data_IF_301039317813
#
_entry.id   IF_301039317813
#
_cell.length_a   1.000
_cell.length_b   1.000
_cell.length_c   1.000
_cell.angle_alpha   90.00
_cell.angle_beta   90.00
_cell.angle_gamma   90.00
#
_symmetry.space_group_name_H-M   'P 1'
#
loop_
_entity.id
_entity.type
_entity.pdbx_description
1 polymer ?
#
# COMPACT_ATOMS: atom_id res chain seq x y z
N UNK A 1 -36.79 -92.76 31.86
CA UNK A 1 -37.98 -92.82 32.66
C UNK A 1 -37.62 -91.79 33.81
N UNK A 2 -38.59 -91.25 34.61
CA UNK A 2 -37.96 -89.96 35.32
C UNK A 2 -37.50 -88.76 35.40
N UNK A 3 -37.13 -88.31 36.55
CA UNK A 3 -37.29 -86.94 36.16
C UNK A 3 -36.39 -86.26 37.57
N UNK A 4 -35.50 -84.94 37.28
CA UNK A 4 -35.54 -84.18 37.84
C UNK A 4 -34.56 -83.71 39.03
N UNK A 5 -33.80 -82.74 39.31
CA UNK A 5 -33.13 -81.81 40.16
C UNK A 5 -31.68 -82.33 40.46
N UNK A 6 -30.27 -81.16 41.00
CA UNK A 6 -30.60 -79.99 40.97
C UNK A 6 -29.29 -79.45 40.92
N UNK A 7 -28.63 -78.68 40.46
CA UNK A 7 -27.12 -77.60 40.35
C UNK A 7 -27.35 -76.22 39.55
N UNK A 8 -27.34 -75.19 40.75
CA UNK A 8 -26.75 -73.92 39.64
C UNK A 8 -25.78 -73.53 39.69
N UNK A 9 -25.34 -73.01 38.88
CA UNK A 9 -24.47 -72.01 38.53
C UNK A 9 -24.82 -71.21 37.18
N UNK A 10 -24.87 -69.54 37.02
CA UNK A 10 -25.10 -68.77 35.67
C UNK A 10 -23.79 -68.64 35.22
N UNK A 11 -23.67 -68.05 34.21
CA UNK A 11 -22.58 -68.02 33.10
C UNK A 11 -22.15 -66.89 33.12
N UNK A 12 -21.01 -66.22 33.26
CA UNK A 12 -20.45 -64.81 32.28
C UNK A 12 -20.47 -65.50 31.41
N UNK A 13 -20.72 -64.15 30.21
CA UNK A 13 -20.51 -62.95 30.28
C UNK A 13 -19.19 -62.71 29.74
N UNK A 14 -18.64 -61.99 29.02
CA UNK A 14 -19.50 -61.72 27.12
C UNK A 14 -17.95 -62.25 26.46
N UNK A 15 -19.01 -61.70 24.77
CA UNK A 15 -17.77 -61.44 23.91
C UNK A 15 -16.89 -60.59 23.86
N UNK A 16 -15.87 -60.77 23.65
CA UNK A 16 -14.57 -60.19 23.87
C UNK A 16 -14.69 -59.08 22.52
N UNK A 17 -15.32 -57.86 22.70
CA UNK A 17 -15.37 -56.70 22.78
C UNK A 17 -13.87 -56.35 21.90
N UNK A 18 -13.42 -57.06 20.52
CA UNK A 18 -12.31 -55.92 19.80
C UNK A 18 -12.45 -54.26 19.50
N UNK A 19 -11.51 -54.20 20.11
CA UNK A 19 -11.42 -52.38 20.21
C UNK A 19 -11.68 -51.77 19.06
N UNK A 20 -12.56 -51.11 18.80
CA UNK A 20 -12.17 -50.17 17.18
C UNK A 20 -11.01 -49.55 17.23
N UNK A 21 -10.53 -50.12 16.25
CA UNK A 21 -9.20 -49.22 15.98
C UNK A 21 -9.68 -47.55 15.83
N UNK A 22 -9.00 -46.65 16.52
CA UNK A 22 -9.38 -45.09 16.50
C UNK A 22 -9.48 -44.61 15.37
N UNK A 23 -10.27 -44.34 14.93
CA UNK A 23 -11.30 -43.39 14.27
C UNK A 23 -9.86 -42.38 13.34
N UNK A 24 -9.19 -42.80 12.79
CA UNK A 24 -7.99 -41.61 12.50
C UNK A 24 -8.26 -41.56 11.21
N UNK A 25 -8.89 -39.73 11.28
CA UNK A 25 -8.62 -39.15 9.82
C UNK A 25 -7.44 -39.24 9.41
N UNK A 26 -7.31 -39.22 7.74
CA UNK A 26 -5.53 -39.05 7.35
C UNK A 26 -5.65 -37.62 7.39
N UNK A 27 -3.79 -36.93 7.17
CA UNK A 27 -3.77 -35.88 7.37
C UNK A 27 -4.76 -35.02 6.29
N UNK A 28 -4.52 -35.65 5.22
CA UNK A 28 -4.89 -34.30 3.99
C UNK A 28 -6.39 -34.08 4.23
N UNK A 29 -7.37 -35.37 4.57
CA UNK A 29 -8.67 -34.88 5.39
C UNK A 29 -8.73 -33.93 7.13
N UNK A 30 -8.29 -34.45 7.95
CA UNK A 30 -8.00 -33.75 8.31
C UNK A 30 -8.07 -31.67 8.25
N UNK A 31 -6.76 -31.57 6.93
CA UNK A 31 -6.72 -30.30 6.89
C UNK A 31 -7.29 -30.07 5.94
N UNK A 32 -8.80 -30.77 5.27
CA UNK A 32 -10.03 -30.20 4.71
C UNK A 32 -10.84 -29.80 5.68
N UNK A 33 -10.80 -30.61 6.55
CA UNK A 33 -12.05 -30.20 7.88
C UNK A 33 -11.91 -29.09 8.88
N UNK A 34 -10.12 -28.61 8.71
CA UNK A 34 -9.84 -27.30 9.00
C UNK A 34 -10.09 -26.29 8.78
N UNK A 35 -9.73 -26.67 6.94
CA UNK A 35 -9.96 -25.19 6.29
C UNK A 35 -11.58 -25.20 6.34
N UNK A 36 -12.08 -25.92 6.16
CA UNK A 36 -13.41 -25.85 6.19
C UNK A 36 -14.30 -25.26 7.32
N UNK A 37 -13.39 -25.82 8.81
CA UNK A 37 -14.19 -25.08 10.02
C UNK A 37 -13.77 -23.38 9.73
N UNK A 38 -12.60 -23.35 9.73
CA UNK A 38 -12.04 -21.99 9.47
C UNK A 38 -12.58 -21.04 8.36
N UNK A 39 -13.11 -21.50 7.40
CA UNK A 39 -13.87 -20.65 6.37
C UNK A 39 -15.16 -20.37 7.01
N UNK A 40 -15.87 -21.15 7.59
CA UNK A 40 -16.77 -21.03 8.44
C UNK A 40 -17.54 -19.92 9.37
N UNK A 41 -16.33 -20.14 9.81
CA UNK A 41 -16.02 -19.04 11.41
C UNK A 41 -15.65 -17.82 11.08
N UNK A 42 -14.74 -17.67 10.01
CA UNK A 42 -14.54 -16.82 8.93
C UNK A 42 -15.23 -16.02 8.12
N UNK A 43 -16.16 -16.66 7.84
CA UNK A 43 -17.51 -16.15 6.56
C UNK A 43 -18.58 -15.43 7.21
N UNK A 44 -18.75 -16.08 8.85
CA UNK A 44 -19.56 -15.77 9.53
C UNK A 44 -19.79 -14.61 10.51
N UNK A 45 -18.45 -14.14 10.44
CA UNK A 45 -17.87 -13.19 11.38
C UNK A 45 -18.18 -11.44 11.01
N UNK A 46 -18.81 -10.83 11.92
CA UNK A 46 -19.04 -9.44 11.71
C UNK A 46 -17.97 -8.82 11.75
N UNK A 47 -17.19 -9.07 12.74
CA UNK A 47 -15.86 -7.92 13.34
C UNK A 47 -14.36 -8.83 13.46
N UNK A 48 -13.09 -8.11 13.34
CA UNK A 48 -12.08 -8.84 14.02
C UNK A 48 -12.20 -9.07 15.33
N UNK A 49 -13.26 -8.57 15.83
CA UNK A 49 -13.05 -8.10 17.36
C UNK A 49 -14.21 -9.93 17.83
N UNK A 50 -15.17 -10.44 16.92
CA UNK A 50 -15.69 -11.52 16.84
C UNK A 50 -14.91 -12.94 17.15
N UNK A 51 -15.79 -13.31 18.29
CA UNK A 51 -15.44 -14.71 18.79
C UNK A 51 -14.90 -15.97 17.85
N UNK A 52 -15.60 -15.63 16.70
CA UNK A 52 -15.30 -16.60 15.08
C UNK A 52 -14.23 -16.51 15.07
N UNK A 53 -13.92 -14.90 14.83
CA UNK A 53 -12.45 -14.55 14.22
C UNK A 53 -11.37 -15.68 15.21
N UNK A 54 -11.36 -15.66 16.42
CA UNK A 54 -10.57 -16.20 17.61
C UNK A 54 -10.51 -17.70 17.18
N UNK A 55 -11.96 -18.52 17.12
CA UNK A 55 -12.28 -19.51 16.49
C UNK A 55 -11.65 -20.37 15.24
N UNK A 56 -11.43 -19.37 14.52
CA UNK A 56 -10.39 -19.74 13.20
C UNK A 56 -9.57 -19.66 12.97
N UNK A 57 -8.58 -18.77 14.16
CA UNK A 57 -7.30 -19.01 14.29
C UNK A 57 -7.22 -20.14 15.09
N UNK A 58 -7.80 -20.50 15.87
CA UNK A 58 -7.74 -21.76 16.54
C UNK A 58 -7.81 -22.83 16.05
N UNK A 59 -8.82 -23.03 14.90
CA UNK A 59 -8.85 -24.25 13.97
C UNK A 59 -7.06 -24.36 13.06
N UNK A 60 -7.00 -23.16 12.58
CA UNK A 60 -5.86 -23.27 11.58
C UNK A 60 -4.45 -23.79 12.40
N UNK A 61 -4.31 -23.02 13.84
CA UNK A 61 -3.27 -23.49 14.65
C UNK A 61 -3.23 -25.39 14.84
N UNK A 62 -4.12 -25.88 14.71
CA UNK A 62 -4.27 -27.51 14.98
C UNK A 62 -3.47 -28.39 13.61
N UNK A 63 -3.33 -27.43 12.91
CA UNK A 63 -1.93 -28.21 11.77
C UNK A 63 -0.64 -26.92 11.87
N UNK A 64 -0.08 -27.67 12.72
CA UNK A 64 1.57 -27.32 13.40
C UNK A 64 2.53 -27.02 12.51
N UNK A 65 2.46 -27.77 11.16
CA UNK A 65 3.26 -27.63 9.91
C UNK A 65 2.69 -26.44 9.09
N UNK A 66 2.03 -26.23 8.71
CA UNK A 66 1.30 -25.15 8.08
C UNK A 66 1.51 -25.32 6.71
N UNK A 67 0.95 -25.98 5.65
CA UNK A 67 1.11 -25.95 4.61
C UNK A 67 0.44 -24.81 3.76
N UNK A 68 0.63 -24.82 2.32
CA UNK A 68 0.12 -23.65 1.90
C UNK A 68 -1.17 -22.86 2.15
N UNK A 69 -2.66 -23.96 1.45
CA UNK A 69 -3.28 -23.66 2.22
C UNK A 69 -4.52 -23.43 3.16
N UNK A 70 -3.36 -23.92 4.60
CA UNK A 70 -3.58 -23.63 5.93
C UNK A 70 -2.10 -22.26 6.38
N UNK A 71 -1.94 -21.91 5.34
CA UNK A 71 -1.26 -20.27 5.55
C UNK A 71 -1.81 -19.47 4.87
N UNK A 72 -2.64 -19.64 3.50
CA UNK A 72 -3.03 -18.52 3.23
C UNK A 72 -4.70 -18.19 3.77
N UNK A 73 -5.07 -19.08 4.84
CA UNK A 73 -6.30 -18.42 5.28
C UNK A 73 -5.85 -17.91 6.53
N UNK A 74 -4.52 -18.31 7.39
CA UNK A 74 -3.74 -16.89 8.21
C UNK A 74 -3.61 -15.57 8.14
N UNK A 75 -2.92 -15.75 6.72
CA UNK A 75 -2.62 -14.39 5.82
C UNK A 75 -3.96 -13.73 5.56
N UNK A 76 -4.54 -14.32 4.82
CA UNK A 76 -6.35 -13.32 5.12
C UNK A 76 -6.60 -13.28 6.17
N UNK A 77 -6.50 -14.18 7.64
CA UNK A 77 -6.48 -13.31 8.80
C UNK A 77 -6.20 -12.03 8.84
N UNK A 78 -4.71 -12.40 9.26
CA UNK A 78 -4.17 -11.18 9.13
C UNK A 78 -4.33 -9.59 8.64
N UNK A 79 -4.44 -10.10 7.01
CA UNK A 79 -4.86 -9.04 6.27
C UNK A 79 -5.72 -8.11 6.84
N UNK A 80 -7.29 -8.94 6.92
CA UNK A 80 -8.37 -8.00 7.39
C UNK A 80 -7.53 -6.90 8.79
N UNK A 81 -7.02 -8.11 10.01
CA UNK A 81 -6.55 -7.22 10.74
C UNK A 81 -5.54 -5.77 10.33
N UNK A 82 -4.75 -5.86 9.58
CA UNK A 82 -4.03 -5.07 8.67
C UNK A 82 -5.20 -3.98 7.86
N UNK A 83 -5.82 -4.33 7.70
CA UNK A 83 -6.95 -2.97 6.90
C UNK A 83 -7.73 -2.30 7.89
N UNK A 84 -7.74 -3.10 9.13
CA UNK A 84 -9.23 -2.17 10.07
C UNK A 84 -7.60 -1.35 10.93
N UNK A 85 -6.28 -1.75 11.29
CA UNK A 85 -5.42 -0.89 11.71
C UNK A 85 -5.39 0.02 10.47
N UNK A 86 -5.47 -0.06 9.13
CA UNK A 86 -5.25 1.51 8.26
C UNK A 86 -6.64 2.54 8.56
N UNK A 87 -7.75 2.10 9.10
CA UNK A 87 -9.04 2.24 8.82
C UNK A 87 -10.06 1.93 8.27
N UNK A 88 -9.77 1.20 7.41
CA UNK A 88 -10.54 0.68 6.40
C UNK A 88 -11.67 -1.01 6.84
N UNK A 89 -12.73 -0.29 7.12
CA UNK A 89 -13.81 -1.22 7.87
C UNK A 89 -14.98 -2.23 7.20
N UNK A 90 -14.36 -2.99 6.65
CA UNK A 90 -14.71 -4.19 5.85
C UNK A 90 -15.45 -5.75 6.35
N UNK A 91 -16.17 -6.31 6.02
CA UNK A 91 -16.66 -8.05 6.58
C UNK A 91 -15.82 -8.51 6.30
N UNK A 92 -14.72 -9.32 6.81
CA UNK A 92 -14.29 -10.73 6.34
C UNK A 92 -14.50 -11.28 5.52
N UNK A 93 -15.73 -11.69 4.95
CA UNK A 93 -16.63 -12.46 4.04
C UNK A 93 -15.97 -11.40 2.35
N UNK A 94 -16.42 -9.99 3.26
CA UNK A 94 -16.43 -9.20 1.74
C UNK A 94 -14.46 -9.45 1.47
N UNK A 95 -13.77 -9.49 2.12
CA UNK A 95 -12.25 -9.44 2.06
C UNK A 95 -11.75 -10.92 1.27
N UNK A 96 -12.77 -11.85 1.55
CA UNK A 96 -12.97 -13.16 1.08
C UNK A 96 -13.37 -13.07 -0.86
N UNK A 97 -14.48 -12.60 -0.83
CA UNK A 97 -15.21 -12.65 -2.41
C UNK A 97 -14.52 -11.02 -3.44
N UNK A 98 -13.26 -10.27 -2.30
CA UNK A 98 -12.98 -9.72 -3.71
C UNK A 98 -11.77 -9.94 -4.77
N UNK A 99 -12.42 -9.48 -5.41
CA UNK A 99 -11.22 -10.14 -6.87
C UNK A 99 -10.05 -8.76 -7.22
N UNK A 100 -10.75 -7.69 -6.72
CA UNK A 100 -9.88 -6.40 -6.79
C UNK A 100 -8.62 -6.20 -5.40
N UNK A 101 -7.90 -7.04 -5.03
CA UNK A 101 -7.45 -7.07 -4.06
C UNK A 101 -6.07 -5.68 -3.61
N UNK A 102 -6.10 -4.82 -5.14
CA UNK A 102 -5.65 -3.61 -5.27
C UNK A 102 -6.32 -2.42 -4.63
N UNK A 103 -7.58 -2.32 -4.90
CA UNK A 103 -8.38 -1.69 -4.36
C UNK A 103 -8.61 -1.65 -3.06
N UNK A 104 -8.24 -3.02 -1.97
CA UNK A 104 -8.40 -2.78 -0.67
C UNK A 104 -7.03 -1.22 -0.31
N UNK A 105 -6.11 -1.86 -1.05
CA UNK A 105 -4.77 -1.07 -0.58
C UNK A 105 -4.95 0.38 -0.90
N UNK A 106 -5.63 1.11 -1.66
CA UNK A 106 -6.51 1.84 -2.25
C UNK A 106 -6.97 2.59 -1.29
N UNK A 107 -7.98 1.89 -0.91
CA UNK A 107 -9.08 1.93 0.16
C UNK A 107 -7.96 2.33 1.22
N UNK A 108 -6.92 1.45 1.64
CA UNK A 108 -6.09 2.48 2.73
C UNK A 108 -5.53 3.53 2.55
N UNK A 109 -4.67 3.51 1.44
CA UNK A 109 -3.91 4.75 1.46
C UNK A 109 -5.02 6.18 1.16
N UNK A 110 -6.26 6.01 1.26
CA UNK A 110 -7.33 6.93 0.96
C UNK A 110 -7.72 7.45 2.56
N UNK A 111 -7.16 6.98 3.30
CA UNK A 111 -7.79 6.42 4.93
C UNK A 111 -7.34 8.13 5.71
N UNK A 112 -6.22 8.21 5.03
CA UNK A 112 -5.06 9.02 5.79
C UNK A 112 -3.95 9.84 4.52
N UNK A 113 -4.34 11.66 4.54
CA UNK A 113 -2.83 11.88 3.98
C UNK A 113 -1.42 11.24 4.50
N UNK A 114 -1.34 11.23 5.21
CA UNK A 114 0.20 10.29 5.41
C UNK A 114 0.44 9.18 4.77
N UNK A 115 -0.77 8.84 4.84
CA UNK A 115 -0.55 6.88 4.51
C UNK A 115 0.44 6.58 3.57
N UNK A 116 0.86 7.46 2.36
CA UNK A 116 1.95 6.77 1.50
C UNK A 116 3.25 6.75 3.03
N UNK A 117 3.60 7.15 3.87
CA UNK A 117 4.75 7.12 4.29
C UNK A 117 4.89 6.17 5.39
N UNK A 118 3.82 5.12 5.05
CA UNK A 118 3.57 3.69 5.65
C UNK A 118 4.10 2.67 4.78
N UNK A 119 4.87 3.01 3.54
CA UNK A 119 4.92 1.99 2.69
C UNK A 119 5.91 0.89 2.87
N UNK A 120 6.44 0.10 3.50
CA UNK A 120 6.31 -1.33 4.31
C UNK A 120 4.87 -2.08 4.86
N UNK A 121 4.87 -0.83 5.64
CA UNK A 121 3.07 -2.17 6.08
C UNK A 121 2.24 -2.13 5.06
N UNK A 122 2.38 -0.89 3.65
CA UNK A 122 1.08 -1.17 2.95
C UNK A 122 1.90 -2.54 1.78
N UNK A 123 2.55 -2.38 1.54
CA UNK A 123 3.76 -3.65 0.79
C UNK A 123 3.43 -5.09 1.86
N UNK A 124 3.50 -5.24 2.85
CA UNK A 124 2.95 -6.03 4.00
C UNK A 124 1.68 -6.86 3.77
N UNK A 125 1.09 -5.78 3.63
CA UNK A 125 -0.30 -6.17 3.61
C UNK A 125 -0.93 -5.97 2.32
N UNK A 126 -0.21 -5.88 1.56
CA UNK A 126 -0.34 -6.26 -0.05
C UNK A 126 -0.14 -8.11 -0.40
N UNK A 127 1.40 -8.27 0.03
CA UNK A 127 1.79 -9.37 0.22
C UNK A 127 0.67 -10.67 0.59
N UNK A 128 0.10 -10.33 2.09
CA UNK A 128 -0.88 -10.97 2.50
C UNK A 128 -2.35 -11.05 2.03
N UNK A 129 -2.41 -10.01 1.54
CA UNK A 129 -3.94 -9.92 0.73
C UNK A 129 -3.66 -10.54 -0.80
N UNK A 130 -2.43 -11.17 -1.09
CA UNK A 130 -1.89 -11.28 -2.44
C UNK A 130 -2.46 -10.90 -3.52
N UNK A 131 -2.28 -9.57 -3.64
CA UNK A 131 -2.33 -8.34 -4.69
C UNK A 131 -1.22 -9.14 -5.92
N UNK A 132 -1.89 -8.77 -6.94
CA UNK A 132 -1.11 -10.13 -8.54
C UNK A 132 -0.92 -11.41 -8.39
N UNK A 133 -1.42 -11.79 -7.02
CA UNK A 133 -1.49 -13.32 -6.89
C UNK A 133 -0.02 -14.37 -6.38
N UNK A 134 1.18 -14.55 -7.39
CA UNK A 134 2.22 -15.21 -7.17
C UNK A 134 3.54 -13.99 -7.79
N UNK A 135 3.33 -12.96 -8.39
CA UNK A 135 4.05 -12.17 -9.27
C UNK A 135 4.41 -11.32 -7.58
N UNK A 136 5.51 -11.21 -6.92
CA UNK A 136 5.94 -10.10 -6.68
C UNK A 136 6.27 -8.68 -6.59
N UNK A 137 6.88 -8.66 -8.06
CA UNK A 137 7.14 -7.45 -8.99
C UNK A 137 5.73 -6.39 -9.43
N UNK A 138 4.87 -7.17 -10.19
CA UNK A 138 3.69 -6.33 -10.49
C UNK A 138 3.12 -5.63 -8.84
N UNK A 139 3.45 -6.81 -7.60
CA UNK A 139 2.50 -6.22 -6.67
C UNK A 139 2.84 -5.11 -5.83
N UNK A 140 4.40 -5.23 -6.03
CA UNK A 140 5.28 -4.24 -5.54
C UNK A 140 4.73 -2.88 -6.39
N UNK A 141 5.26 -2.86 -7.84
CA UNK A 141 4.70 -1.93 -8.95
C UNK A 141 3.46 -1.33 -8.66
N UNK A 142 2.13 -1.93 -8.78
CA UNK A 142 1.01 -1.49 -8.26
C UNK A 142 1.22 -0.93 -6.89
N UNK A 143 1.34 -0.96 -5.95
CA UNK A 143 1.37 -0.79 -4.30
C UNK A 143 1.93 0.53 -4.89
N UNK A 144 3.90 0.43 -5.25
CA UNK A 144 4.20 1.90 -4.90
C UNK A 144 3.86 3.08 -5.98
N UNK A 145 3.22 2.72 -7.42
CA UNK A 145 1.96 4.07 -7.95
C UNK A 145 1.41 4.15 -6.79
N UNK A 146 0.26 3.90 -5.89
CA UNK A 146 -0.42 4.07 -5.44
C UNK A 146 -0.02 5.31 -4.02
N UNK A 147 1.18 4.75 -3.88
CA UNK A 147 2.12 5.54 -3.06
C UNK A 147 2.41 7.09 -3.91
N UNK A 148 2.68 6.92 -4.84
CA UNK A 148 3.24 8.13 -5.82
C UNK A 148 1.97 9.01 -6.04
N UNK A 149 0.81 8.34 -6.72
CA UNK A 149 -0.35 9.29 -6.62
C UNK A 149 -0.79 10.01 -5.38
N UNK A 150 -0.63 9.55 -4.09
CA UNK A 150 -0.82 9.91 -2.80
C UNK A 150 -0.01 11.36 -2.59
N UNK A 151 1.18 10.50 -2.39
CA UNK A 151 2.70 11.52 -2.45
C UNK A 151 2.01 13.45 -3.55
N UNK A 152 2.11 12.82 -4.52
CA UNK A 152 1.47 13.92 -5.37
C UNK A 152 0.27 14.73 -4.81
N UNK A 153 -0.30 13.77 -4.89
CA UNK A 153 -1.62 14.92 -4.42
C UNK A 153 -1.43 15.49 -3.40
N UNK A 154 -0.58 15.14 -2.25
CA UNK A 154 -0.12 16.13 -1.14
C UNK A 154 1.03 17.43 -1.48
N UNK A 155 1.42 16.74 -2.29
CA UNK A 155 2.96 17.53 -2.88
C UNK A 155 4.22 17.08 -2.31
N UNK A 156 4.36 16.09 -1.59
CA UNK A 156 5.29 15.87 -1.30
C UNK A 156 6.15 14.84 -2.56
N UNK A 157 6.74 16.00 -3.36
CA UNK A 157 7.43 15.41 -4.49
C UNK A 157 8.65 14.68 -3.61
N UNK A 158 9.42 14.82 -2.66
CA UNK A 158 10.96 14.26 -2.30
C UNK A 158 10.04 12.43 -1.88
N UNK A 159 9.14 12.09 -1.12
CA UNK A 159 8.52 11.05 -1.04
C UNK A 159 8.09 10.18 -2.31
N UNK A 160 7.63 11.37 -3.11
CA UNK A 160 7.10 10.62 -4.48
C UNK A 160 8.25 10.17 -5.74
N UNK A 161 9.57 11.04 -5.41
CA UNK A 161 10.60 11.01 -6.37
C UNK A 161 11.38 9.55 -5.24
N UNK A 162 11.08 9.68 -4.21
CA UNK A 162 12.00 7.90 -3.86
C UNK A 162 10.98 6.42 -4.53
N UNK A 163 9.97 6.53 -4.19
CA UNK A 163 8.97 5.29 -5.05
C UNK A 163 9.24 5.23 -6.23
N UNK A 164 9.04 6.92 -7.32
CA UNK A 164 10.12 6.71 -8.41
C UNK A 164 10.85 6.22 -9.17
N UNK A 165 12.07 6.40 -8.37
CA UNK A 165 13.29 6.03 -8.55
C UNK A 165 13.43 4.25 -7.93
N UNK A 166 12.38 3.95 -7.03
CA UNK A 166 12.51 2.39 -7.07
C UNK A 166 12.14 1.78 -8.40
N UNK A 167 10.85 2.15 -8.51
CA UNK A 167 9.99 2.01 -9.68
C UNK A 167 11.11 1.47 -11.46
N UNK A 168 11.49 2.93 -11.51
CA UNK A 168 12.39 3.04 -12.70
C UNK A 168 13.68 1.98 -12.45
N UNK A 169 14.05 1.46 -11.24
CA UNK A 169 15.70 0.91 -10.95
C UNK A 169 14.80 -0.44 -11.31
N UNK A 170 13.69 -0.75 -11.05
CA UNK A 170 12.68 -1.97 -11.12
C UNK A 170 12.45 -2.47 -12.54
N UNK A 171 12.83 -1.33 -13.69
CA UNK A 171 12.56 -0.92 -14.58
C UNK A 171 10.71 -1.16 -15.14
N UNK A 172 9.99 -1.02 -14.64
CA UNK A 172 8.60 -1.16 -13.80
C UNK A 172 7.62 -0.46 -15.15
N UNK A 173 7.63 -0.49 -16.38
CA UNK A 173 7.35 0.61 -17.46
C UNK A 173 6.39 1.05 -17.14
N UNK A 174 4.89 0.32 -16.36
CA UNK A 174 3.58 0.74 -15.64
C UNK A 174 3.56 2.00 -15.40
N UNK A 175 5.07 2.29 -14.56
CA UNK A 175 5.00 3.49 -13.91
C UNK A 175 4.92 4.63 -14.82
N UNK A 176 5.32 5.01 -16.13
CA UNK A 176 5.65 5.70 -16.84
C UNK A 176 4.76 6.91 -16.49
N UNK A 177 3.54 7.15 -16.59
CA UNK A 177 2.73 8.09 -16.19
C UNK A 177 3.01 8.83 -14.96
N UNK A 178 2.87 8.43 -13.67
CA UNK A 178 3.27 9.06 -12.43
C UNK A 178 4.84 9.60 -12.19
N UNK A 179 5.57 8.81 -12.94
CA UNK A 179 6.98 9.54 -13.39
C UNK A 179 6.98 10.57 -14.32
N UNK A 180 5.90 10.42 -15.02
CA UNK A 180 5.62 11.93 -15.91
C UNK A 180 5.07 12.80 -15.57
N UNK A 181 3.87 12.74 -14.19
CA UNK A 181 3.25 13.85 -13.69
C UNK A 181 4.64 14.26 -12.44
N UNK A 182 5.62 13.46 -11.88
CA UNK A 182 6.52 13.86 -11.70
C UNK A 182 7.52 14.87 -11.72
N UNK A 183 7.78 14.49 -12.67
CA UNK A 183 8.94 14.89 -14.24
C UNK A 183 8.25 16.34 -14.65
N UNK A 184 7.01 16.63 -14.75
CA UNK A 184 5.99 18.00 -14.90
C UNK A 184 5.99 18.74 -13.75
N UNK A 185 6.04 18.50 -12.41
CA UNK A 185 5.75 18.72 -11.04
C UNK A 185 7.17 20.13 -11.19
N UNK A 186 6.61 21.34 -11.28
CA UNK A 186 7.46 22.74 -11.05
C UNK A 186 7.75 22.97 -9.93
N UNK A 187 6.50 22.10 -8.73
CA UNK A 187 7.26 22.76 -7.47
C UNK A 187 8.14 21.81 -6.78
N UNK A 188 8.55 20.72 -7.72
CA UNK A 188 9.78 19.56 -7.57
C UNK A 188 11.41 20.72 -7.98
N UNK A 189 12.19 21.10 -6.96
CA UNK A 189 13.34 21.68 -7.63
C UNK A 189 14.52 20.68 -7.87
N UNK A 190 14.09 19.52 -8.05
CA UNK A 190 15.27 18.80 -8.46
C UNK A 190 15.26 17.94 -10.09
N UNK A 191 15.70 19.35 -10.53
CA UNK A 191 15.95 19.19 -12.02
C UNK A 191 16.33 18.04 -13.04
N UNK A 192 17.41 17.69 -12.07
CA UNK A 192 17.79 16.23 -12.42
C UNK A 192 17.26 15.06 -12.40
N UNK A 193 16.16 14.90 -11.48
CA UNK A 193 15.43 14.03 -10.81
C UNK A 193 14.04 14.14 -12.02
N UNK A 194 13.75 14.99 -12.10
CA UNK A 194 12.79 15.57 -12.91
C UNK A 194 13.11 15.11 -14.78
N UNK A 195 14.71 15.49 -15.11
CA UNK A 195 14.58 15.01 -16.21
C UNK A 195 15.05 13.47 -16.78
N UNK A 196 15.30 12.97 -15.84
CA UNK A 196 15.60 11.08 -15.44
C UNK A 196 14.28 10.63 -15.57
N UNK A 197 13.65 10.97 -14.84
CA UNK A 197 11.91 10.85 -14.38
C UNK A 197 11.22 10.89 -16.29
N UNK A 198 11.37 12.29 -16.99
CA UNK A 198 10.62 13.21 -17.85
C UNK A 198 11.51 11.47 -19.66
N UNK A 199 12.66 11.06 -18.99
CA UNK A 199 13.49 10.53 -19.96
C UNK A 199 12.70 9.09 -19.66
N UNK A 200 12.77 8.33 -18.06
CA UNK A 200 11.52 6.93 -18.50
C UNK A 200 10.30 6.86 -18.70
N UNK A 201 9.50 7.72 -18.70
CA UNK A 201 8.14 8.17 -19.19
C UNK A 201 7.92 7.97 -20.42
N UNK A 202 9.53 8.45 -21.20
CA UNK A 202 9.22 8.66 -23.31
C UNK A 202 9.61 7.47 -23.27
N UNK A 203 10.43 6.66 -22.90
CA UNK A 203 10.55 5.15 -22.72
C UNK A 203 9.55 3.92 -22.97
N UNK A 204 9.00 4.50 -21.71
CA UNK A 204 7.48 3.70 -21.84
C UNK A 204 5.95 4.17 -21.88
N UNK A 205 6.14 5.14 -22.36
CA UNK A 205 4.44 5.99 -22.55
C UNK A 205 3.93 5.28 -23.97
N UNK A 206 2.59 4.94 -23.78
CA UNK A 206 1.86 4.98 -24.90
C UNK A 206 1.76 5.91 -26.18
N UNK A 207 2.12 5.66 -27.64
CA UNK A 207 2.13 6.35 -28.93
C UNK A 207 1.69 7.84 -28.47
N UNK A 208 0.24 8.03 -28.17
CA UNK A 208 -0.88 8.72 -27.86
C UNK A 208 -0.34 10.08 -26.59
N UNK A 209 0.70 10.06 -25.93
CA UNK A 209 1.56 10.80 -24.97
C UNK A 209 2.74 11.29 -25.30
N UNK A 210 3.27 10.55 -26.79
CA UNK A 210 4.80 10.98 -27.15
C UNK A 210 4.84 12.53 -27.64
N UNK A 211 3.37 13.04 -27.98
CA UNK A 211 3.86 14.63 -28.45
C UNK A 211 3.60 15.44 -27.10
N UNK A 212 3.49 15.37 -26.35
CA UNK A 212 2.77 16.36 -25.03
C UNK A 212 3.85 15.94 -24.21
N UNK A 213 4.71 14.52 -24.25
CA UNK A 213 5.61 14.22 -22.63
C UNK A 213 6.92 15.24 -23.71
N UNK A 214 7.11 15.31 -25.00
CA UNK A 214 8.08 15.52 -26.14
C UNK A 214 7.92 17.33 -26.06
N UNK A 215 7.27 17.97 -25.62
CA UNK A 215 7.04 19.64 -25.51
C UNK A 215 7.09 19.36 -23.90
N UNK A 216 6.77 18.74 -23.19
CA UNK A 216 7.05 18.73 -21.65
C UNK A 216 9.02 18.71 -21.63
N UNK A 217 9.24 17.59 -21.97
CA UNK A 217 10.74 17.45 -21.84
C UNK A 217 11.09 18.68 -22.29
N UNK A 218 10.79 19.37 -23.62
CA UNK A 218 12.07 20.41 -24.46
C UNK A 218 11.53 21.79 -23.66
N UNK A 219 10.67 22.05 -22.80
CA UNK A 219 10.04 22.80 -21.47
C UNK A 219 11.49 23.02 -20.45
N UNK A 220 10.99 21.56 -19.88
CA UNK A 220 12.27 21.46 -19.07
C UNK A 220 14.13 21.63 -19.13
N UNK A 221 13.98 20.64 -20.36
CA UNK A 221 15.59 21.15 -21.17
C UNK A 221 15.69 22.93 -21.13
N UNK A 222 15.09 23.60 -21.77
CA UNK A 222 14.98 25.01 -21.13
C UNK A 222 15.07 25.53 -20.38
N UNK A 223 13.95 24.99 -19.32
CA UNK A 223 14.35 25.51 -17.79
C UNK A 223 15.93 25.59 -17.20
N UNK A 224 16.18 24.13 -17.60
CA UNK A 224 17.39 23.58 -17.20
C UNK A 224 18.80 24.38 -17.53
N UNK A 225 18.80 24.82 -19.22
CA UNK A 225 19.27 25.90 -19.91
C UNK A 225 19.19 27.38 -19.55
N UNK A 226 18.56 27.86 -19.26
CA UNK A 226 18.04 29.19 -18.08
C UNK A 226 18.85 29.27 -17.20
N UNK A 227 18.68 28.05 -16.26
CA UNK A 227 19.36 28.15 -14.54
C UNK A 227 20.20 28.18 -15.13
N UNK A 228 21.53 27.38 -16.05
CA UNK A 228 22.80 26.96 -16.25
C UNK A 228 23.52 28.38 -16.46
N UNK A 229 22.73 29.01 -17.70
CA UNK A 229 23.32 30.58 -17.92
C UNK A 229 23.14 31.06 -17.03
N UNK A 230 22.04 32.04 -16.81
CA UNK A 230 22.02 32.19 -15.35
C UNK A 230 23.16 32.05 -14.25
N UNK A 231 23.09 31.13 -13.54
CA UNK A 231 23.70 30.98 -12.92
C UNK A 231 25.69 31.41 -13.48
N UNK A 232 26.17 31.21 -14.18
CA UNK A 232 27.27 31.53 -15.01
C UNK A 232 27.55 32.78 -15.29
N UNK A 233 26.30 33.86 -15.99
CA UNK A 233 26.28 35.46 -15.90
C UNK A 233 26.39 35.97 -14.07
N UNK A 234 26.05 35.45 -13.75
CA UNK A 234 25.68 36.10 -12.07
C UNK A 234 27.42 35.70 -11.35
N UNK A 235 28.16 34.43 -11.67
CA UNK A 235 29.57 34.26 -11.55
C UNK A 235 30.32 35.21 -12.22
N UNK A 236 30.38 35.42 -13.08
CA UNK A 236 31.19 36.24 -14.29
C UNK A 236 31.00 37.69 -13.74
N UNK A 237 29.99 38.30 -13.22
CA UNK A 237 29.50 39.48 -12.61
C UNK A 237 30.49 40.01 -11.39
N UNK A 238 30.05 38.66 -10.57
CA UNK A 238 31.31 39.20 -9.07
C UNK A 238 32.12 38.81 -9.26
N UNK A 239 32.93 38.22 -10.32
CA UNK A 239 34.57 38.05 -10.44
C UNK A 239 35.15 39.36 -11.33
N UNK A 240 34.46 40.02 -12.13
CA UNK A 240 34.44 41.47 -12.66
C UNK A 240 34.40 42.66 -11.79
N UNK A 241 33.78 42.65 -10.11
CA UNK A 241 33.79 43.94 -9.56
C UNK A 241 35.16 43.40 -8.44
N UNK A 242 35.61 42.17 -8.38
CA UNK A 242 37.15 41.83 -7.83
C UNK A 242 38.58 42.49 -8.36
N UNK A 243 37.99 43.16 -9.16
CA UNK A 243 39.74 43.45 -10.64
C UNK A 243 40.75 44.34 -9.49
N UNK A 244 40.63 44.24 -8.29
CA UNK A 244 41.69 45.24 -7.60
C UNK A 244 43.35 45.41 -8.75
N UNK A 245 43.73 46.76 -8.35
CA UNK A 245 44.95 46.69 -8.94
C UNK A 245 46.40 45.83 -8.55
N UNK A 246 47.06 45.43 -10.03
CA UNK A 246 47.72 44.29 -9.95
C UNK A 246 49.42 45.05 -9.64
N UNK A 247 49.31 43.71 -8.50
CA UNK A 247 50.97 43.85 -8.02
C UNK A 247 51.43 42.10 -7.72
N UNK A 248 52.58 42.32 -8.81
CA UNK A 248 53.15 41.38 -8.99
C UNK A 248 53.96 40.91 -8.36
N UNK A 249 53.73 39.54 -8.26
CA UNK A 249 55.01 38.31 -7.19
C UNK A 249 54.90 37.26 -8.17
N UNK A 250 56.22 36.13 -7.63
CA UNK A 250 56.99 35.60 -8.98
C UNK A 250 57.03 33.83 -8.49
N UNK A 251 56.79 33.21 -9.11
CA UNK A 251 57.00 31.48 -9.10
C UNK A 251 56.73 30.87 -7.70
N UNK A 252 56.61 29.20 -7.39
CA UNK A 252 57.21 29.02 -8.66
C UNK A 252 56.04 27.36 -9.28
N UNK A 253 56.80 26.72 -9.73
CA UNK A 253 55.67 25.87 -10.51
C UNK A 253 56.04 24.46 -9.74
N UNK A 254 55.44 23.89 -9.38
CA UNK A 254 55.15 22.03 -9.65
C UNK A 254 54.02 21.47 -10.08
N UNK A 255 54.19 19.99 -10.52
CA UNK A 255 53.65 19.69 -11.81
C UNK A 255 53.18 18.09 -11.02
N UNK A 256 52.27 17.93 -12.25
CA UNK A 256 51.77 16.06 -12.59
C UNK A 256 50.87 15.56 -11.78
N UNK A 257 49.82 15.26 -12.57
CA UNK A 257 49.43 13.36 -12.73
C UNK A 257 48.49 13.30 -11.28
N UNK A 258 47.15 12.09 -12.32
CA UNK A 258 46.91 11.08 -12.27
C UNK A 258 45.95 10.99 -11.04
N UNK A 259 44.70 10.78 -11.17
CA UNK A 259 43.16 9.57 -10.98
C UNK A 259 43.63 8.69 -9.41
N UNK A 260 42.79 8.00 -9.40
CA UNK A 260 41.30 7.91 -9.54
C UNK A 260 40.96 8.01 -8.52
N UNK A 261 39.21 7.99 -8.59
CA UNK A 261 37.92 6.45 -8.01
C UNK A 261 37.30 7.30 -6.54
N UNK A 262 36.23 6.75 -7.17
CA UNK A 262 34.78 6.06 -5.65
C UNK A 262 34.82 5.51 -4.67
N UNK A 263 34.79 5.96 -3.18
CA UNK A 263 33.68 4.99 -2.60
C UNK A 263 32.71 5.68 -2.16
N UNK A 264 32.15 4.71 -1.74
CA UNK A 264 30.43 4.85 -1.31
C UNK A 264 30.70 5.02 0.40
N UNK A 265 30.93 5.95 1.72
CA UNK A 265 29.54 5.64 2.57
C UNK A 265 29.77 7.31 3.74
N UNK A 266 28.55 6.93 4.05
CA UNK A 266 28.05 7.61 5.45
C UNK A 266 26.88 7.76 5.69
N UNK A 267 26.07 6.85 6.05
CA UNK A 267 25.35 6.83 7.57
C UNK A 267 24.55 7.90 8.21
N UNK A 268 23.63 7.71 8.36
CA UNK A 268 22.53 8.17 9.05
C UNK A 268 23.11 8.44 10.82
N UNK A 269 23.06 10.12 10.97
CA UNK A 269 23.01 10.64 12.62
C UNK A 269 21.89 11.50 12.75
N UNK A 270 21.00 11.74 13.53
CA UNK A 270 19.87 12.82 13.85
C UNK A 270 20.89 13.94 14.35
N UNK A 271 19.94 15.20 14.42
CA UNK A 271 19.24 16.02 14.68
C UNK A 271 18.39 17.07 14.17
N UNK A 272 17.79 17.07 15.26
CA UNK A 272 16.12 18.16 14.74
C UNK A 272 16.93 19.52 15.76
N UNK A 273 16.52 20.73 15.21
CA UNK A 273 16.45 22.35 16.02
C UNK A 273 14.67 22.34 15.54
N UNK A 274 13.96 22.67 16.99
CA UNK A 274 12.62 23.41 16.77
C UNK A 274 12.61 25.08 16.83
N UNK A 275 11.87 25.42 15.95
CA UNK A 275 11.50 27.20 16.30
C UNK A 275 10.04 27.35 15.82
N UNK A 276 8.85 27.79 16.17
CA UNK A 276 8.53 28.53 17.05
C UNK A 276 8.41 29.85 16.94
N UNK A 277 7.68 30.66 16.25
CA UNK A 277 7.20 31.98 16.80
C UNK A 277 5.54 32.07 15.51
N UNK A 278 4.51 32.32 15.87
CA UNK A 278 3.84 33.90 16.60
C UNK A 278 4.11 34.71 15.73
N UNK A 279 2.52 35.30 15.16
CA UNK A 279 1.01 34.93 15.75
C UNK A 279 0.29 36.45 15.39
N UNK A 280 -0.43 36.61 14.64
CA UNK A 280 -1.31 37.83 14.93
C UNK A 280 -2.61 37.79 14.49
N UNK A 281 -3.83 38.27 15.18
CA UNK A 281 -5.10 38.05 14.71
C UNK A 281 -5.80 38.66 15.71
N UNK A 282 -6.09 39.98 14.65
CA UNK A 282 -7.39 41.03 15.48
C UNK A 282 -9.09 40.74 15.54
N UNK A 283 -9.71 40.94 16.52
CA UNK A 283 -10.87 40.86 16.50
C UNK A 283 -11.65 41.84 15.65
N UNK A 284 -13.14 42.66 15.53
CA UNK A 284 -14.06 40.84 16.18
C UNK A 284 -15.01 41.55 14.82
N UNK A 285 -16.03 40.09 15.20
CA UNK A 285 -17.37 40.16 14.34
C UNK A 285 -18.17 39.05 14.37
N UNK A 286 -19.64 38.95 14.73
CA UNK A 286 -20.41 38.51 14.70
C UNK A 286 -22.21 39.02 14.85
N UNK A 287 -23.34 38.17 14.64
CA UNK A 287 -23.35 36.81 14.63
C UNK A 287 -23.30 36.29 13.23
N UNK A 288 -24.84 35.43 13.03
CA UNK A 288 -25.13 34.10 11.86
C UNK A 288 -26.04 34.82 10.74
N UNK A 289 -26.34 33.50 9.92
CA UNK A 289 -27.70 33.66 9.35
C UNK A 289 -27.31 32.39 8.76
N UNK A 290 -28.81 31.23 9.14
CA UNK A 290 -28.80 29.91 8.55
C UNK A 290 -29.99 30.21 8.10
N UNK A 291 -30.59 29.95 6.53
CA UNK A 291 -31.86 29.56 5.75
C UNK A 291 -31.44 28.28 4.67
N UNK A 292 -30.58 28.39 3.95
CA UNK A 292 -30.47 27.36 3.10
C UNK A 292 -30.17 25.40 2.86
N UNK A 293 -30.14 25.23 4.18
CA UNK A 293 -29.90 23.96 3.93
C UNK A 293 -31.32 22.76 5.22
N UNK A 294 -32.29 23.80 5.07
CA UNK A 294 -33.09 23.14 5.60
C UNK A 294 -34.50 22.80 4.51
N UNK A 295 -34.18 23.12 2.98
CA UNK A 295 -35.18 23.31 2.02
C UNK A 295 -34.75 21.52 1.28
N UNK A 296 -33.26 21.63 1.52
CA UNK A 296 -32.77 20.40 0.53
C UNK A 296 -33.10 19.29 1.18
N UNK A 297 -33.69 18.90 2.38
CA UNK A 297 -33.88 17.56 2.86
C UNK A 297 -35.32 17.55 3.06
N UNK A 298 -36.51 18.25 2.81
CA UNK A 298 -37.56 17.97 2.60
C UNK A 298 -38.51 17.88 1.31
N UNK A 299 -37.23 17.53 0.22
CA UNK A 299 -37.30 16.82 -1.18
C UNK A 299 -36.88 15.50 -1.27
N UNK A 300 -36.00 15.11 -0.52
CA UNK A 300 -35.41 13.59 -0.92
C UNK A 300 -36.47 12.69 0.24
N UNK A 301 -36.67 13.45 1.30
CA UNK A 301 -38.03 12.59 1.63
C UNK A 301 -38.57 11.76 1.06
N UNK A 302 -39.40 12.73 0.02
CA UNK A 302 -40.62 13.28 -0.79
C UNK A 302 -40.58 11.86 -1.96
N UNK A 303 -38.67 11.38 -2.59
CA UNK A 303 -38.78 10.27 -3.25
C UNK A 303 -38.48 9.21 -2.74
N UNK A 304 -38.52 9.10 -1.66
CA UNK A 304 -38.45 7.57 -0.99
C UNK A 304 -39.89 6.60 -1.05
N UNK A 305 -40.89 7.18 -1.25
CA UNK A 305 -42.36 6.69 -1.31
C UNK A 305 -43.07 6.85 -2.57
N UNK A 306 -42.60 6.32 -3.51
CA UNK A 306 -43.33 5.37 -4.60
C UNK A 306 -43.84 3.81 -4.56
N UNK A 307 -45.01 3.72 -4.19
CA UNK A 307 -45.10 2.49 -4.30
C UNK A 307 -45.18 1.43 -5.74
N UNK A 308 -44.51 0.89 -6.17
CA UNK A 308 -44.67 -0.05 -7.00
C UNK A 308 -45.74 -1.41 -7.17
N UNK A 309 -46.73 -1.69 -7.64
CA UNK A 309 -47.36 -2.86 -7.84
C UNK A 309 -46.50 -3.98 -8.07
N UNK A 310 -47.67 -5.09 -7.33
CA UNK A 310 -46.85 -6.45 -7.41
C UNK A 310 -46.91 -7.19 -8.79
N UNK A 311 -46.16 -7.55 -9.52
CA UNK A 311 -45.78 -8.60 -10.29
C UNK A 311 -45.91 -9.75 -9.63
N UNK A 312 -47.37 -10.56 -10.25
CA UNK A 312 -47.83 -12.05 -9.83
C UNK A 312 -46.63 -12.52 -10.70
N UNK A 313 -45.70 -14.19 -9.65
CA UNK A 313 -45.38 -15.12 -10.92
C UNK A 313 -45.62 -16.17 -10.08
N UNK A 314 -46.10 -17.29 -11.34
CA UNK A 314 -47.06 -18.64 -10.43
C UNK A 314 -46.59 -19.33 -11.60
N UNK A 315 -47.28 -21.00 -11.08
CA UNK A 315 -46.07 -21.69 -11.70
C UNK A 315 -44.57 -22.17 -10.44
#
# INVERSE_FOLDING_TARGET
MMHCHAGSVNPPASAAQKGKAPYRVSYEKSIDLVLAASREYFNSSASLTDSCMDLARCCLQLVSDRPPAIQAELDLIQAVGCLEEFGVKILPLQVRLCSDRVGLIKDCVCQSPACYKQAAKLLGLAELLRVAGEDPEERRGQVLILLVEQALRFHDYKAASVHCQELMAAGYSKSWDVCSQLGQSEGFQDLASRQELMAFALTHCPPGSIEPLLAASSSLQTEILYQRVNFQIHRAGEESVSAGPFLSKVLPECTCAYLPSCTYNLALEVSMPLCVCAACTGSHGKVPLRSHWATLAAELERAMHCPLPPCAIRV
#
